data_IF_823243444364
#
_entry.id   IF_823243444364
#
_cell.length_a   1.000
_cell.length_b   1.000
_cell.length_c   1.000
_cell.angle_alpha   90.00
_cell.angle_beta   90.00
_cell.angle_gamma   90.00
#
_symmetry.space_group_name_H-M   'P 1'
#
loop_
_entity.id
_entity.type
_entity.pdbx_description
1 polymer ?
#
# COMPACT_ATOMS: atom_id res chain seq x y z
N UNK A 1 15.90 19.63 -11.64
CA UNK A 1 15.72 18.02 -12.03
C UNK A 1 17.07 17.11 -12.66
N UNK A 2 17.71 16.28 -12.23
CA UNK A 2 18.77 15.50 -13.07
C UNK A 2 17.90 14.33 -13.75
N UNK A 3 18.05 14.19 -14.88
CA UNK A 3 17.86 12.97 -15.45
C UNK A 3 18.93 12.60 -16.24
N UNK A 4 19.35 10.99 -15.93
CA UNK A 4 20.52 10.57 -16.80
C UNK A 4 19.72 9.68 -18.14
N UNK A 5 20.83 9.36 -19.28
CA UNK A 5 20.56 8.60 -19.91
C UNK A 5 19.47 9.05 -21.61
N UNK A 6 19.17 10.49 -21.21
CA UNK A 6 18.58 11.00 -22.24
C UNK A 6 19.09 12.12 -23.10
N UNK A 7 18.95 12.08 -23.94
CA UNK A 7 19.70 13.63 -25.16
C UNK A 7 18.98 14.93 -24.73
N UNK A 8 19.73 15.83 -25.52
CA UNK A 8 19.09 16.94 -24.72
C UNK A 8 18.22 17.49 -25.58
N UNK A 9 17.59 17.35 -26.56
CA UNK A 9 16.20 17.62 -26.74
C UNK A 9 15.01 16.42 -26.19
N UNK A 10 15.24 15.94 -25.51
CA UNK A 10 14.14 15.41 -24.58
C UNK A 10 14.25 15.72 -23.54
N UNK A 11 15.37 16.04 -22.83
CA UNK A 11 15.46 17.14 -21.75
C UNK A 11 14.48 17.99 -21.75
N UNK A 12 14.78 19.13 -22.89
CA UNK A 12 14.01 20.20 -23.15
C UNK A 12 12.57 19.63 -23.20
N UNK A 13 12.11 18.40 -23.80
CA UNK A 13 10.47 18.93 -23.83
C UNK A 13 10.44 18.00 -22.33
N UNK A 14 10.93 17.61 -21.46
CA UNK A 14 11.03 17.41 -20.32
C UNK A 14 10.86 18.55 -19.23
N UNK A 15 11.53 19.39 -19.27
CA UNK A 15 11.52 20.61 -18.68
C UNK A 15 10.45 21.96 -19.22
N UNK A 16 10.23 21.67 -21.02
CA UNK A 16 9.05 21.93 -21.01
C UNK A 16 7.68 21.72 -20.43
N UNK A 17 7.42 20.66 -20.16
CA UNK A 17 5.83 19.76 -19.51
C UNK A 17 5.86 20.34 -17.81
N UNK A 18 7.51 20.26 -17.38
CA UNK A 18 7.59 20.38 -16.09
C UNK A 18 7.03 22.05 -15.66
N UNK A 19 7.74 22.51 -16.62
CA UNK A 19 7.75 24.37 -16.38
C UNK A 19 5.79 24.59 -16.69
N UNK A 20 5.02 23.94 -17.56
CA UNK A 20 3.65 24.55 -17.36
C UNK A 20 2.48 24.53 -15.94
N UNK A 21 3.70 24.11 -14.49
CA UNK A 21 2.75 24.27 -13.71
C UNK A 21 3.66 24.88 -12.64
N UNK A 22 4.27 25.68 -13.23
CA UNK A 22 5.53 26.53 -12.64
C UNK A 22 6.64 25.73 -11.70
N UNK A 23 6.43 25.11 -10.44
CA UNK A 23 6.90 24.37 -9.73
C UNK A 23 5.86 23.95 -8.45
N UNK A 24 6.63 22.71 -7.64
CA UNK A 24 6.03 21.93 -6.95
C UNK A 24 5.78 22.99 -5.50
N UNK A 25 5.08 22.82 -4.97
CA UNK A 25 5.34 23.60 -3.57
C UNK A 25 6.19 23.40 -2.21
N UNK A 26 6.68 24.29 -2.23
CA UNK A 26 7.80 24.40 -1.78
C UNK A 26 8.28 23.85 -0.46
N UNK A 27 6.85 23.72 0.22
CA UNK A 27 7.07 22.35 1.39
C UNK A 27 7.40 21.02 1.01
N UNK A 28 6.89 20.77 0.29
CA UNK A 28 7.26 19.50 -0.53
C UNK A 28 8.47 19.19 -0.92
N UNK A 29 9.30 20.09 -1.52
CA UNK A 29 10.66 20.45 -1.89
C UNK A 29 11.89 20.59 -0.45
N UNK A 30 11.42 21.02 0.52
CA UNK A 30 12.14 20.68 1.74
C UNK A 30 12.08 20.06 2.25
N UNK A 31 10.66 19.02 1.89
CA UNK A 31 10.68 17.96 3.21
C UNK A 31 11.72 16.87 2.25
N UNK A 32 11.29 16.95 0.99
CA UNK A 32 12.20 15.95 -0.07
C UNK A 32 13.44 16.00 0.39
N UNK A 33 14.40 17.52 0.52
CA UNK A 33 15.81 17.44 0.85
C UNK A 33 15.86 16.75 2.60
N UNK A 34 15.10 17.10 3.54
CA UNK A 34 15.43 16.67 4.63
C UNK A 34 15.34 15.19 4.85
N UNK A 35 14.67 14.09 3.95
CA UNK A 35 14.40 13.04 3.72
C UNK A 35 15.70 12.88 2.80
N UNK A 36 16.09 12.93 2.10
CA UNK A 36 17.75 12.63 1.57
C UNK A 36 18.95 13.38 2.19
N UNK A 37 18.67 13.90 2.80
CA UNK A 37 19.80 14.53 3.59
C UNK A 37 19.57 14.52 5.24
N UNK A 38 19.82 13.18 6.29
CA UNK A 38 19.30 12.67 7.36
C UNK A 38 20.46 13.69 7.96
N UNK A 39 20.33 14.14 9.58
CA UNK A 39 21.23 14.70 9.84
C UNK A 39 22.67 13.83 10.76
N UNK A 40 23.50 14.42 10.09
CA UNK A 40 24.79 13.54 10.55
C UNK A 40 24.99 13.48 12.32
N UNK A 41 25.29 11.92 11.90
CA UNK A 41 25.29 11.00 13.46
C UNK A 41 26.26 12.03 14.38
N UNK A 42 27.45 12.74 14.18
CA UNK A 42 28.56 13.77 15.18
C UNK A 42 27.08 15.00 15.54
N UNK A 43 26.71 15.78 15.11
CA UNK A 43 25.95 16.38 15.69
C UNK A 43 24.36 15.74 16.80
N UNK A 44 24.45 14.76 16.41
CA UNK A 44 23.18 13.97 16.79
C UNK A 44 23.58 13.65 18.03
N UNK A 45 24.95 13.12 18.40
CA UNK A 45 25.77 12.73 19.64
C UNK A 45 25.38 14.09 20.56
N UNK A 46 25.85 14.77 20.11
CA UNK A 46 25.81 15.98 21.10
C UNK A 46 24.47 16.37 22.09
N UNK A 47 23.38 16.14 20.82
CA UNK A 47 22.05 16.25 21.21
C UNK A 47 21.23 15.28 22.15
N UNK A 48 21.68 14.09 21.83
CA UNK A 48 21.47 12.59 22.02
C UNK A 48 21.96 12.61 23.55
N UNK A 49 23.12 13.00 24.02
CA UNK A 49 23.77 12.79 24.85
C UNK A 49 23.02 13.59 26.23
N UNK A 50 21.90 14.46 25.68
CA UNK A 50 21.37 15.22 26.82
C UNK A 50 20.03 15.15 26.99
N UNK A 51 19.70 14.12 26.00
CA UNK A 51 18.13 13.24 25.90
C UNK A 51 18.23 12.17 26.15
N UNK A 52 19.17 11.23 26.33
CA UNK A 52 19.73 9.88 26.17
C UNK A 52 19.02 9.32 27.93
N UNK A 53 18.62 10.68 28.83
CA UNK A 53 18.75 9.84 30.02
C UNK A 53 17.41 8.83 30.30
N UNK A 54 16.58 8.74 28.78
CA UNK A 54 15.07 8.40 29.82
C UNK A 54 14.80 6.93 28.35
N UNK A 55 15.77 6.42 27.64
CA UNK A 55 14.98 5.25 26.46
C UNK A 55 16.67 4.71 26.28
N UNK A 56 16.85 3.78 26.14
CA UNK A 56 17.58 2.36 26.06
C UNK A 56 17.25 1.77 25.23
N UNK A 57 16.85 1.81 23.97
CA UNK A 57 16.75 1.26 22.98
C UNK A 57 17.50 2.17 21.26
N UNK A 58 17.83 3.15 21.52
CA UNK A 58 18.13 4.09 20.26
C UNK A 58 19.25 3.85 19.77
N UNK A 59 19.31 2.66 18.63
CA UNK A 59 20.59 2.91 17.85
C UNK A 59 20.05 3.50 16.49
N UNK A 60 18.62 3.34 15.94
CA UNK A 60 17.88 4.08 15.13
C UNK A 60 16.84 4.74 15.10
N UNK A 61 16.21 5.50 15.21
CA UNK A 61 14.79 6.02 15.15
C UNK A 61 14.38 5.32 14.27
N UNK A 62 14.46 4.86 12.62
CA UNK A 62 13.86 4.34 11.97
C UNK A 62 13.25 3.24 12.04
N UNK A 63 14.44 2.20 13.01
CA UNK A 63 14.11 0.88 13.41
C UNK A 63 12.47 1.00 14.38
N UNK A 64 12.59 1.98 15.33
CA UNK A 64 10.92 2.04 15.66
C UNK A 64 9.66 2.24 14.78
N UNK A 65 9.60 2.38 13.51
CA UNK A 65 8.47 2.41 12.89
C UNK A 65 8.78 1.67 12.09
N UNK A 66 9.76 1.06 11.27
CA UNK A 66 9.60 -0.38 10.59
C UNK A 66 9.61 -0.94 11.52
N UNK A 67 10.00 -1.84 12.63
CA UNK A 67 9.67 -2.88 13.68
C UNK A 67 8.17 -3.42 13.55
N UNK A 68 7.40 -2.20 14.35
CA UNK A 68 6.43 -2.60 14.47
C UNK A 68 5.12 -2.96 12.89
N UNK A 69 5.82 -2.15 11.42
CA UNK A 69 5.23 -2.78 10.70
C UNK A 69 5.49 -3.83 10.07
N UNK A 70 6.73 -4.41 10.51
CA UNK A 70 7.25 -5.93 9.74
C UNK A 70 6.30 -6.49 10.52
N UNK A 71 6.03 -6.48 11.84
CA UNK A 71 4.94 -7.60 12.56
C UNK A 71 3.59 -7.65 12.02
N UNK A 72 3.29 -6.23 11.48
CA UNK A 72 2.31 -6.14 11.21
C UNK A 72 1.65 -7.05 9.84
N UNK A 73 2.65 -6.86 9.01
CA UNK A 73 2.76 -7.25 7.80
C UNK A 73 2.86 -9.22 8.23
N UNK A 74 3.37 -9.96 8.88
CA UNK A 74 3.68 -10.76 8.96
C UNK A 74 2.26 -11.32 9.54
N UNK A 75 2.05 -10.88 10.74
CA UNK A 75 0.47 -11.03 11.39
C UNK A 75 -0.54 -11.43 10.40
N UNK A 76 -0.95 -10.39 8.87
CA UNK A 76 -1.89 -10.35 8.82
C UNK A 76 -1.46 -11.04 6.88
N UNK A 77 -0.50 -11.43 7.03
CA UNK A 77 0.00 -13.21 6.12
C UNK A 77 -0.30 -14.14 6.92
N UNK A 78 0.10 -14.25 7.60
CA UNK A 78 -0.21 -15.68 8.39
C UNK A 78 -1.90 -15.43 8.76
N UNK A 79 -2.64 -14.70 8.90
CA UNK A 79 -4.43 -14.47 8.85
C UNK A 79 -4.98 -14.71 7.76
N UNK A 80 -3.78 -14.16 6.28
CA UNK A 80 -4.95 -14.33 5.11
C UNK A 80 -4.10 -15.79 4.72
N UNK A 81 -3.49 -16.60 5.13
CA UNK A 81 -2.65 -17.78 4.76
C UNK A 81 -3.60 -18.74 5.16
N UNK A 82 -4.38 -18.73 6.77
CA UNK A 82 -5.10 -19.24 7.45
C UNK A 82 -6.74 -19.18 7.30
N UNK A 83 -6.98 -18.30 5.93
CA UNK A 83 -8.25 -18.11 5.71
C UNK A 83 -8.74 -19.30 4.85
N UNK A 84 -9.72 -19.84 4.19
CA UNK A 84 -10.49 -20.92 3.52
C UNK A 84 -10.54 -20.35 1.73
N UNK A 85 -9.90 -20.85 0.86
CA UNK A 85 -9.49 -20.58 -0.07
C UNK A 85 -9.04 -19.11 -0.16
N UNK A 86 -7.89 -18.64 0.63
CA UNK A 86 -7.00 -17.09 0.51
C UNK A 86 -5.29 -18.39 0.53
N UNK A 87 -4.99 -17.12 -0.54
CA UNK A 87 -3.33 -17.41 0.13
C UNK A 87 -2.49 -16.33 -0.47
N UNK A 88 -1.64 -15.94 0.51
CA UNK A 88 -0.76 -14.73 0.58
C UNK A 88 0.44 -14.87 0.37
N UNK A 89 0.92 -14.08 -0.72
CA UNK A 89 2.46 -14.26 -0.67
C UNK A 89 3.11 -13.41 0.24
N UNK A 90 4.75 -13.75 0.61
CA UNK A 90 5.33 -13.46 1.75
C UNK A 90 5.75 -11.48 1.03
N UNK A 91 5.68 -10.77 1.79
CA UNK A 91 5.79 -9.58 1.18
C UNK A 91 7.03 -9.23 1.84
N UNK A 92 8.03 -8.73 0.84
CA UNK A 92 9.48 -8.29 0.78
C UNK A 92 9.89 -6.80 1.42
N UNK A 93 8.62 -6.07 1.18
CA UNK A 93 8.79 -4.83 1.05
C UNK A 93 7.59 -3.78 1.30
N UNK A 94 7.57 -2.71 0.83
CA UNK A 94 6.21 -1.78 0.44
C UNK A 94 5.43 -2.38 2.17
N UNK A 95 4.08 -1.33 1.90
CA UNK A 95 2.95 -1.85 2.95
C UNK A 95 1.80 -2.64 2.51
N UNK A 96 1.89 -2.86 1.23
CA UNK A 96 0.70 -4.08 0.69
C UNK A 96 0.86 -5.54 0.48
N UNK A 97 -0.25 -6.22 0.91
CA UNK A 97 -0.26 -7.28 0.94
C UNK A 97 -1.17 -7.80 -0.04
N UNK A 98 -1.29 -8.73 -1.44
CA UNK A 98 -1.36 -9.18 -2.37
C UNK A 98 -2.11 -10.68 -2.31
N UNK A 99 -3.02 -10.96 -1.48
CA UNK A 99 -4.16 -12.66 -1.55
C UNK A 99 -5.02 -13.09 -2.44
N UNK A 100 -4.75 -14.28 -2.67
CA UNK A 100 -5.13 -15.13 -3.70
C UNK A 100 -6.66 -15.06 -3.13
N UNK A 101 -7.84 -14.92 -3.94
CA UNK A 101 -9.19 -15.57 -3.44
C UNK A 101 -9.26 -16.93 -4.31
N UNK A 102 -9.61 -18.24 -4.08
CA UNK A 102 -10.16 -18.85 -4.89
C UNK A 102 -11.56 -18.72 -4.91
N UNK A 103 -12.25 -18.05 -5.83
CA UNK A 103 -13.58 -18.19 -5.65
C UNK A 103 -14.16 -19.18 -6.41
N UNK A 104 -15.29 -19.76 -5.69
CA UNK A 104 -16.09 -20.81 -6.40
C UNK A 104 -16.53 -20.49 -7.67
N UNK A 105 -17.41 -21.08 -8.27
CA UNK A 105 -18.20 -21.16 -9.89
C UNK A 105 -19.39 -20.29 -9.19
N UNK A 106 -19.65 -20.64 -8.07
CA UNK A 106 -20.98 -20.10 -7.81
C UNK A 106 -21.24 -18.54 -8.18
N UNK A 107 -20.08 -18.01 -7.13
CA UNK A 107 -19.50 -16.62 -6.86
C UNK A 107 -19.61 -15.98 -8.19
N UNK A 108 -18.80 -17.02 -9.19
CA UNK A 108 -17.83 -16.16 -10.47
C UNK A 108 -19.39 -15.97 -11.20
N UNK A 109 -20.31 -16.51 -11.10
CA UNK A 109 -21.68 -16.61 -12.13
C UNK A 109 -22.52 -15.53 -11.36
N UNK A 110 -22.63 -15.54 -10.27
CA UNK A 110 -23.46 -14.47 -9.33
C UNK A 110 -22.63 -13.09 -9.97
N UNK A 111 -21.10 -13.21 -9.79
CA UNK A 111 -20.63 -12.11 -10.41
C UNK A 111 -21.51 -11.49 -12.03
N UNK A 112 -20.88 -12.63 -12.74
CA UNK A 112 -21.00 -12.09 -14.10
C UNK A 112 -22.67 -11.86 -14.43
N UNK A 113 -23.77 -12.35 -13.49
CA UNK A 113 -25.62 -11.80 -13.44
C UNK A 113 -25.44 -10.16 -13.13
N UNK A 114 -24.77 -9.76 -12.25
CA UNK A 114 -24.85 -8.25 -12.20
C UNK A 114 -23.47 -7.63 -12.62
N UNK A 115 -22.90 -8.33 -14.06
CA UNK A 115 -21.82 -7.86 -14.48
C UNK A 115 -20.49 -6.84 -14.17
N UNK A 116 -20.42 -7.63 -13.03
CA UNK A 116 -18.92 -7.17 -12.39
C UNK A 116 -18.06 -8.51 -12.48
N UNK A 117 -16.86 -7.94 -12.27
CA UNK A 117 -16.31 -8.85 -12.22
C UNK A 117 -15.57 -9.54 -10.82
N UNK A 118 -15.65 -10.80 -10.89
CA UNK A 118 -15.94 -11.77 -9.56
C UNK A 118 -15.15 -11.07 -8.14
N UNK A 119 -13.79 -10.69 -8.41
CA UNK A 119 -13.08 -9.94 -7.72
C UNK A 119 -13.97 -8.31 -6.86
N UNK A 120 -14.26 -7.27 -7.89
CA UNK A 120 -15.29 -6.66 -7.67
C UNK A 120 -16.14 -6.76 -6.56
N UNK A 121 -17.16 -7.56 -7.07
CA UNK A 121 -18.53 -8.74 -6.68
C UNK A 121 -18.23 -8.61 -4.85
N UNK A 122 -16.76 -9.84 -4.80
CA UNK A 122 -16.41 -9.82 -3.73
C UNK A 122 -15.96 -8.78 -2.61
N UNK A 123 -15.22 -7.42 -3.31
CA UNK A 123 -15.36 -6.19 -2.49
C UNK A 123 -15.97 -5.63 -2.58
N UNK A 124 -17.06 -5.44 -3.12
CA UNK A 124 -18.65 -5.20 -2.58
C UNK A 124 -18.90 -6.15 -1.23
N UNK A 125 -19.05 -6.87 -2.04
CA UNK A 125 -19.84 -7.65 -0.90
C UNK A 125 -19.28 -7.49 0.91
N UNK A 126 -18.01 -8.11 0.91
CA UNK A 126 -16.70 -7.47 1.86
C UNK A 126 -17.33 -5.85 2.65
N UNK A 127 -17.42 -5.19 1.92
CA UNK A 127 -17.70 -3.81 2.26
C UNK A 127 -19.26 -4.23 2.89
N UNK A 128 -20.11 -4.45 2.31
CA UNK A 128 -21.42 -4.06 2.86
C UNK A 128 -21.48 -5.44 3.54
N UNK A 129 -20.41 -6.13 4.27
CA UNK A 129 -20.87 -7.65 5.18
C UNK A 129 -20.09 -6.52 6.59
N UNK A 130 -18.85 -6.01 6.16
CA UNK A 130 -17.59 -5.77 6.95
C UNK A 130 -17.72 -4.71 7.35
N UNK A 131 -17.66 -3.74 6.60
CA UNK A 131 -17.65 -2.21 6.47
C UNK A 131 -15.78 -2.18 5.64
N UNK A 132 -15.21 -2.87 6.00
CA UNK A 132 -13.76 -3.13 4.99
C UNK A 132 -14.07 -2.69 3.74
N UNK A 133 -13.31 -1.62 3.47
CA UNK A 133 -12.81 -1.17 1.66
C UNK A 133 -11.68 -2.22 1.62
N UNK A 134 -11.79 -2.49 0.29
CA UNK A 134 -10.81 -3.52 -0.68
C UNK A 134 -10.62 -2.77 -1.67
N UNK A 135 -9.56 -2.64 -2.53
CA UNK A 135 -9.26 -2.04 -3.52
C UNK A 135 -9.39 -3.63 -4.52
N UNK A 136 -10.17 -3.95 -5.49
CA UNK A 136 -9.99 -5.15 -6.23
C UNK A 136 -9.26 -4.89 -7.18
N UNK A 137 -8.67 -6.29 -7.74
CA UNK A 137 -7.31 -6.83 -8.47
C UNK A 137 -7.94 -6.27 -9.93
N UNK A 138 -8.79 -6.33 -10.61
CA UNK A 138 -9.06 -6.30 -11.92
C UNK A 138 -8.75 -4.56 -12.36
N UNK A 139 -8.45 -3.92 -11.39
CA UNK A 139 -7.99 -2.61 -11.84
C UNK A 139 -6.62 -2.58 -11.34
N UNK A 140 -5.86 -3.64 -11.37
CA UNK A 140 -4.10 -3.83 -11.94
C UNK A 140 -4.02 -4.95 -12.74
N UNK A 141 -4.61 -5.12 -13.75
CA UNK A 141 -4.23 -5.97 -14.46
C UNK A 141 -4.02 -7.70 -14.27
N UNK A 142 -4.80 -8.18 -13.47
CA UNK A 142 -4.41 -9.74 -13.03
C UNK A 142 -4.57 -10.31 -14.51
N UNK A 143 -3.47 -11.80 -14.21
CA UNK A 143 -3.91 -12.72 -15.18
C UNK A 143 -4.89 -13.68 -14.90
N UNK A 144 -6.27 -13.06 -15.92
CA UNK A 144 -7.28 -14.18 -16.32
C UNK A 144 -6.52 -15.83 -16.89
N UNK A 145 -7.46 -16.36 -15.96
CA UNK A 145 -6.86 -18.26 -16.46
C UNK A 145 -8.24 -18.68 -16.34
N UNK A 146 -8.31 -19.45 -17.91
CA UNK A 146 -9.54 -20.10 -18.86
C UNK A 146 -8.23 -21.15 -19.58
N UNK A 147 -8.75 -22.28 -20.02
CA UNK A 147 -9.36 -23.39 -18.79
C UNK A 147 -8.78 -23.36 -17.51
N UNK A 148 -9.45 -24.84 -16.86
CA UNK A 148 -9.23 -25.18 -15.78
C UNK A 148 -7.65 -26.50 -16.29
N UNK A 149 -6.80 -26.52 -15.79
CA UNK A 149 -6.16 -27.26 -15.88
C UNK A 149 -5.03 -26.76 -14.20
N UNK A 150 -5.18 -27.87 -13.16
CA UNK A 150 -4.57 -28.45 -11.88
C UNK A 150 -3.05 -27.50 -12.00
N UNK A 151 -2.75 -26.90 -10.72
CA UNK A 151 -1.90 -26.17 -10.06
C UNK A 151 -1.80 -24.34 -10.53
N UNK A 152 -1.40 -24.08 -8.95
CA UNK A 152 -0.80 -22.70 -8.72
C UNK A 152 -1.47 -21.65 -9.20
N UNK A 153 -2.60 -20.56 -8.00
CA UNK A 153 -2.71 -19.37 -9.04
C UNK A 153 -2.51 -18.24 -7.27
N UNK A 154 -2.04 -17.50 -7.31
CA UNK A 154 -2.14 -16.46 -6.58
C UNK A 154 -2.95 -14.84 -6.73
N UNK A 155 -3.67 -14.01 -6.72
CA UNK A 155 -4.94 -13.08 -6.41
C UNK A 155 -4.25 -12.43 -5.20
N UNK A 156 -4.65 -10.57 -6.10
CA UNK A 156 -4.14 -9.52 -5.06
C UNK A 156 -5.36 -8.67 -5.12
N UNK A 157 -5.20 -8.09 -4.14
CA UNK A 157 -5.89 -6.98 -3.72
C UNK A 157 -5.32 -5.48 -3.23
N UNK A 158 -5.41 -4.29 -3.77
CA UNK A 158 -4.80 -2.79 -3.47
C UNK A 158 -5.56 -2.44 -2.15
N UNK A 159 -4.46 -1.25 -1.34
CA UNK A 159 -4.94 -0.51 -0.50
C UNK A 159 -5.90 -0.36 0.54
N UNK A 160 -5.38 -0.57 1.62
CA UNK A 160 -5.38 0.99 2.33
C UNK A 160 -4.22 1.01 3.94
N UNK A 161 -3.77 1.69 3.60
CA UNK A 161 -3.10 1.98 5.73
C UNK A 161 -2.34 3.49 4.83
N UNK A 162 -2.79 4.62 5.72
CA UNK A 162 -2.42 5.55 6.21
C UNK A 162 -2.41 5.96 8.39
N UNK A 163 -0.99 5.97 8.44
CA UNK A 163 -0.49 6.68 10.00
C UNK A 163 -1.50 6.45 11.04
N UNK A 164 -0.92 5.75 12.36
CA UNK A 164 -0.83 6.07 13.56
C UNK A 164 -2.18 6.14 14.41
N UNK A 165 -2.56 4.94 14.78
CA UNK A 165 -3.69 4.20 15.59
C UNK A 165 -4.95 4.28 14.33
N UNK A 166 -4.85 2.64 14.91
CA UNK A 166 -6.20 2.10 13.84
C UNK A 166 -7.15 3.13 13.39
N UNK A 167 -7.53 2.31 11.89
CA UNK A 167 -8.61 2.94 10.83
C UNK A 167 -8.92 1.19 10.66
N UNK A 168 -9.87 0.96 10.57
CA UNK A 168 -11.43 0.18 10.64
C UNK A 168 -12.18 1.45 9.65
N UNK A 169 -12.44 1.53 8.50
CA UNK A 169 -13.33 2.38 7.88
C UNK A 169 -14.73 1.77 7.83
N UNK A 170 -14.78 1.89 9.31
CA UNK A 170 -16.38 1.77 9.31
C UNK A 170 -17.24 2.56 8.43
N UNK A 171 -17.85 2.48 7.88
CA UNK A 171 -18.83 2.88 6.69
C UNK A 171 -20.38 3.12 7.84
N UNK A 172 -20.10 4.15 8.88
CA UNK A 172 -21.61 4.33 9.62
C UNK A 172 -22.95 4.84 8.93
N UNK A 173 -24.25 4.65 8.87
CA UNK A 173 -24.67 5.31 7.93
C UNK A 173 -24.57 6.94 8.02
N UNK A 174 -24.33 7.64 7.00
CA UNK A 174 -24.36 8.86 6.40
C UNK A 174 -26.36 8.89 6.34
N UNK A 175 -27.21 9.30 7.17
CA UNK A 175 -28.36 9.55 7.22
C UNK A 175 -28.10 11.53 6.31
N UNK A 176 -28.46 11.55 5.07
CA UNK A 176 -28.81 12.42 4.57
C UNK A 176 -29.62 13.06 5.07
N UNK A 177 -30.49 13.52 6.14
CA UNK A 177 -31.85 14.46 5.80
C UNK A 177 -31.23 15.75 7.00
N UNK A 178 -30.67 16.80 5.76
CA UNK A 178 -31.38 18.00 6.70
C UNK A 178 -30.54 18.77 5.68
#
# INVERSE_FOLDING_TARGET
MEVTGFNAEVREQIYKVASVNLCSNISGQILASLVMNPPNVSVLRFLISVLAAIRTACWFPSLKIILPLVLLVQALEDAFNSLEGVTCNKAEGAMYLFPRLRLPQKAISAAKAVNAAPDAFYARRLLDATGIVVVPGSGFGQVILFPPRRNFKSLSFGWVLLSHNVVFSFVGPWNMAR
#
